data_IF_635804865205
#
_entry.id   IF_635804865205
#
_cell.length_a   1.000
_cell.length_b   1.000
_cell.length_c   1.000
_cell.angle_alpha   90.00
_cell.angle_beta   90.00
_cell.angle_gamma   90.00
#
_symmetry.space_group_name_H-M   'P 1'
#
loop_
_entity.id
_entity.type
_entity.pdbx_description
1 polymer ?
#
# COMPACT_ATOMS: atom_id res chain seq x y z
N UNK A 1 -6.67 29.34 3.99
CA UNK A 1 -6.68 28.08 3.49
C UNK A 1 -5.57 27.13 4.94
N UNK A 2 -5.45 28.06 5.53
CA UNK A 2 -4.29 26.86 6.24
C UNK A 2 -4.44 26.74 8.03
N UNK A 3 -5.63 27.34 8.21
CA UNK A 3 -6.14 27.87 9.64
C UNK A 3 -6.92 26.71 10.05
N UNK A 4 -6.99 25.20 9.59
CA UNK A 4 -7.73 23.95 10.23
C UNK A 4 -7.02 22.79 10.11
N UNK A 5 -5.55 22.53 10.27
CA UNK A 5 -4.83 21.72 9.76
C UNK A 5 -4.94 21.08 11.01
N UNK A 6 -5.12 21.75 11.80
CA UNK A 6 -4.88 20.89 13.19
C UNK A 6 -6.10 19.77 13.99
N UNK A 7 -7.47 20.33 13.23
CA UNK A 7 -8.61 19.75 13.80
C UNK A 7 -9.32 18.54 13.10
N UNK A 8 -8.39 17.80 12.44
CA UNK A 8 -8.70 17.11 11.30
C UNK A 8 -7.99 15.62 11.70
N UNK A 9 -6.97 15.55 12.50
CA UNK A 9 -5.81 14.56 12.87
C UNK A 9 -6.45 14.05 14.12
N UNK A 10 -7.39 12.86 14.30
CA UNK A 10 -7.72 12.15 15.20
C UNK A 10 -6.79 10.97 15.23
N UNK A 11 -6.14 10.55 16.50
CA UNK A 11 -5.09 9.66 16.56
C UNK A 11 -5.53 8.57 16.11
N UNK A 12 -6.56 7.97 16.06
CA UNK A 12 -7.34 7.08 15.22
C UNK A 12 -7.26 6.76 14.00
N UNK A 13 -7.33 7.77 13.32
CA UNK A 13 -7.32 8.28 11.81
C UNK A 13 -5.60 8.19 11.18
N UNK A 14 -4.70 7.71 11.62
CA UNK A 14 -2.97 7.73 11.43
C UNK A 14 -2.73 7.08 10.18
N UNK A 15 -3.57 5.85 9.92
CA UNK A 15 -4.01 5.20 8.65
C UNK A 15 -4.77 5.32 7.99
N UNK A 16 -5.42 6.25 7.84
CA UNK A 16 -6.50 6.78 6.84
C UNK A 16 -6.95 8.61 7.00
N UNK A 17 -5.88 9.06 7.51
CA UNK A 17 -5.66 10.95 7.07
C UNK A 17 -5.79 11.43 5.92
N UNK A 18 -4.95 10.69 5.08
CA UNK A 18 -4.63 11.00 3.75
C UNK A 18 -6.43 11.07 3.00
N UNK A 19 -7.12 10.15 3.03
CA UNK A 19 -7.85 10.28 2.51
C UNK A 19 -9.21 11.30 2.99
N UNK A 20 -9.14 11.80 4.11
CA UNK A 20 -9.36 12.91 4.30
C UNK A 20 -8.71 14.41 3.31
N UNK A 21 -7.92 14.53 3.17
CA UNK A 21 -7.58 15.65 2.31
C UNK A 21 -8.11 16.25 1.34
N UNK A 22 -8.63 17.47 1.63
CA UNK A 22 -8.89 18.07 0.50
C UNK A 22 -9.23 18.52 -0.84
N UNK A 23 -9.74 17.45 -1.56
CA UNK A 23 -9.39 17.80 -3.03
C UNK A 23 -8.46 16.41 -3.17
N UNK A 24 -8.68 15.27 -2.37
CA UNK A 24 -7.38 14.24 -2.21
C UNK A 24 -8.38 12.93 -2.90
N UNK A 25 -7.34 11.80 -2.86
CA UNK A 25 -8.36 10.73 -3.51
C UNK A 25 -8.86 10.17 -2.62
N UNK A 26 -10.12 9.60 -2.49
CA UNK A 26 -10.44 8.49 -1.90
C UNK A 26 -10.25 7.26 -2.13
N UNK A 27 -10.05 6.74 -0.76
CA UNK A 27 -9.42 5.13 -0.38
C UNK A 27 -10.46 4.31 -1.54
N UNK A 28 -11.76 4.70 -1.72
CA UNK A 28 -12.80 3.67 -2.72
C UNK A 28 -12.32 3.72 -4.41
N UNK A 29 -11.41 4.88 -4.27
CA UNK A 29 -11.36 5.28 -6.15
C UNK A 29 -9.95 5.08 -6.20
N UNK A 30 -8.91 5.01 -5.24
CA UNK A 30 -7.65 4.19 -4.84
C UNK A 30 -7.53 2.67 -5.27
N UNK A 31 -8.94 2.11 -4.64
CA UNK A 31 -9.12 0.57 -4.80
C UNK A 31 -9.74 0.29 -5.88
N UNK A 32 -10.59 0.92 -6.77
CA UNK A 32 -11.06 0.87 -7.87
C UNK A 32 -9.73 0.40 -8.84
N UNK A 33 -8.88 1.50 -8.74
CA UNK A 33 -7.67 2.05 -10.23
C UNK A 33 -7.05 0.21 -9.86
N UNK A 34 -6.68 0.09 -8.34
CA UNK A 34 -6.06 -1.39 -8.19
C UNK A 34 -6.76 -2.76 -8.76
N UNK A 35 -8.06 -2.54 -8.33
CA UNK A 35 -9.01 -3.66 -8.68
C UNK A 35 -8.47 -4.02 -10.43
N UNK A 36 -9.05 -2.54 -10.68
CA UNK A 36 -9.14 -2.74 -12.47
C UNK A 36 -7.74 -3.15 -12.60
N UNK A 37 -6.73 -2.72 -12.42
CA UNK A 37 -5.55 -2.92 -12.82
C UNK A 37 -4.67 -4.51 -11.90
N UNK A 38 -5.36 -5.03 -11.28
CA UNK A 38 -5.20 -6.40 -10.76
C UNK A 38 -6.00 -7.24 -11.58
N UNK A 39 -6.76 -7.08 -12.05
CA UNK A 39 -8.13 -7.76 -12.98
C UNK A 39 -7.05 -8.07 -14.67
N UNK A 40 -6.55 -6.75 -14.98
CA UNK A 40 -5.93 -6.83 -16.11
C UNK A 40 -4.44 -7.64 -16.49
N UNK A 41 -3.99 -7.62 -15.40
CA UNK A 41 -2.59 -8.24 -14.90
C UNK A 41 -2.57 -9.62 -14.75
N UNK A 42 -3.94 -10.27 -14.55
CA UNK A 42 -4.15 -12.05 -14.66
C UNK A 42 -3.93 -12.47 -16.00
N UNK A 43 -3.54 -11.76 -17.08
CA UNK A 43 -3.32 -12.64 -17.90
C UNK A 43 -1.47 -12.44 -17.89
N UNK A 44 -0.59 -11.92 -17.64
CA UNK A 44 0.52 -11.97 -17.44
C UNK A 44 0.89 -13.52 -16.31
N UNK A 45 2.07 -13.70 -16.99
CA UNK A 45 2.48 -15.08 -15.87
C UNK A 45 3.13 -14.43 -14.89
N UNK A 46 4.25 -13.63 -14.74
CA UNK A 46 4.65 -12.81 -13.72
C UNK A 46 4.74 -11.93 -14.28
N UNK A 47 4.70 -10.88 -12.55
CA UNK A 47 4.57 -9.16 -12.89
C UNK A 47 5.68 -8.80 -11.75
N UNK A 48 6.43 -8.32 -11.46
CA UNK A 48 7.11 -7.37 -10.95
C UNK A 48 6.47 -5.80 -10.36
N UNK A 49 5.48 -5.26 -9.35
CA UNK A 49 4.78 -4.13 -9.60
C UNK A 49 5.97 -3.38 -8.67
N UNK A 50 5.99 -2.05 -9.05
CA UNK A 50 6.93 -1.43 -7.91
C UNK A 50 6.04 0.52 -7.78
N UNK A 51 5.64 0.38 -6.18
CA UNK A 51 4.55 1.64 -6.03
C UNK A 51 5.19 2.26 -5.07
N UNK A 52 4.17 3.16 -4.45
CA UNK A 52 4.36 3.81 -2.95
C UNK A 52 3.50 2.94 -1.88
N UNK A 53 4.40 3.05 -1.05
CA UNK A 53 3.71 2.73 0.53
C UNK A 53 2.25 2.52 0.57
N UNK A 54 1.61 3.58 0.61
CA UNK A 54 0.05 3.24 0.27
C UNK A 54 -0.49 1.80 -0.43
N UNK A 55 -0.40 2.75 -2.07
CA UNK A 55 -0.83 1.90 -2.88
C UNK A 55 -0.05 0.40 -2.52
N UNK A 56 0.67 0.12 -2.22
CA UNK A 56 1.24 -1.48 -2.08
C UNK A 56 0.38 -1.65 -0.35
N UNK A 57 0.41 -1.30 0.50
CA UNK A 57 -0.63 -1.29 1.35
C UNK A 57 -2.20 -2.14 0.66
N UNK A 58 -2.48 -1.05 0.35
CA UNK A 58 -4.19 -1.58 -0.73
C UNK A 58 -3.81 -2.62 -1.54
N UNK A 59 -3.09 -2.70 -2.24
CA UNK A 59 -2.51 -3.89 -3.70
C UNK A 59 -2.24 -5.16 -2.74
N UNK A 60 -2.07 -5.62 -1.66
CA UNK A 60 -1.81 -6.37 -0.62
C UNK A 60 -2.92 -6.68 -0.03
N UNK A 61 -3.95 -5.74 0.46
CA UNK A 61 -5.30 -5.73 1.10
C UNK A 61 -6.39 -6.49 0.17
N UNK A 62 -5.99 -6.34 -1.10
CA UNK A 62 -6.70 -6.29 -2.02
C UNK A 62 -6.83 -8.26 -2.67
N UNK A 63 -5.30 -8.17 -2.96
CA UNK A 63 -4.52 -9.01 -2.94
C UNK A 63 -5.02 -10.85 -2.32
N UNK A 64 -4.88 -10.54 -0.49
CA UNK A 64 -5.41 -11.80 0.04
C UNK A 64 -6.91 -11.07 0.82
N UNK A 65 -7.78 -10.62 0.29
CA UNK A 65 -8.72 -10.55 0.57
C UNK A 65 -9.30 -9.48 2.49
N UNK A 66 -8.24 -8.91 2.70
CA UNK A 66 -8.07 -8.30 4.06
C UNK A 66 -8.90 -7.25 3.95
N UNK A 67 -9.79 -6.46 5.03
CA UNK A 67 -10.24 -5.29 5.40
C UNK A 67 -9.55 -4.21 5.68
N UNK A 68 -10.70 -3.11 5.00
CA UNK A 68 -9.27 -1.86 5.11
C UNK A 68 -8.63 -1.46 5.76
N UNK A 69 -8.97 -1.45 7.32
CA UNK A 69 -7.91 -0.97 8.51
C UNK A 69 -6.80 -2.20 8.69
N UNK A 70 -6.83 -3.16 8.35
CA UNK A 70 -5.77 -4.55 8.33
C UNK A 70 -5.09 -3.93 7.22
N UNK A 71 -5.49 -4.32 6.02
CA UNK A 71 -4.83 -3.37 4.78
C UNK A 71 -3.69 -2.27 4.88
N UNK A 72 -4.56 -1.16 5.69
CA UNK A 72 -3.87 0.09 5.92
C UNK A 72 -2.65 -0.07 6.65
N UNK A 73 -2.62 -0.98 7.49
CA UNK A 73 -1.36 -1.16 8.90
C UNK A 73 -0.10 -1.85 8.54
N UNK A 74 -0.53 -2.64 6.77
CA UNK A 74 0.61 -3.53 6.23
C UNK A 74 2.05 -2.74 6.58
N UNK A 75 2.95 -3.46 6.52
CA UNK A 75 4.42 -3.13 6.39
C UNK A 75 4.61 -2.09 5.38
N UNK A 76 5.57 -1.18 5.23
CA UNK A 76 6.25 -0.44 3.63
C UNK A 76 7.43 -0.18 4.30
N UNK A 77 7.98 -1.35 3.99
CA UNK A 77 9.80 -1.25 4.29
C UNK A 77 10.18 -1.40 2.54
N UNK A 78 11.16 -0.64 2.35
CA UNK A 78 11.64 0.33 1.61
C UNK A 78 12.63 -0.54 1.17
N UNK A 79 12.90 -1.75 1.81
CA UNK A 79 14.32 -2.62 1.77
C UNK A 79 13.82 -4.15 1.46
N UNK A 80 12.63 -4.23 1.53
CA UNK A 80 11.91 -6.23 1.21
C UNK A 80 10.98 -5.60 -0.08
N UNK A 81 11.01 -7.44 -0.78
CA UNK A 81 9.84 -7.53 -1.93
C UNK A 81 8.81 -7.93 -1.20
N UNK A 82 7.71 -8.10 -1.36
CA UNK A 82 6.38 -8.70 -1.28
C UNK A 82 6.08 -9.38 -2.45
N UNK A 83 6.28 -11.08 -2.23
CA UNK A 83 5.98 -11.87 -2.89
C UNK A 83 4.19 -12.64 -2.83
N UNK A 84 3.37 -11.71 -3.96
CA UNK A 84 1.94 -12.82 -4.29
C UNK A 84 1.64 -14.07 -4.31
N UNK A 85 1.52 -14.92 -4.09
CA UNK A 85 0.86 -15.98 -4.52
C UNK A 85 0.40 -16.74 -3.56
N UNK A 86 -0.88 -17.77 -4.57
CA UNK A 86 -1.91 -18.25 -4.29
C UNK A 86 -2.37 -17.65 -2.66
N UNK A 87 -3.10 -16.94 -3.39
CA UNK A 87 -3.83 -15.74 -2.38
C UNK A 87 -2.90 -15.45 -0.50
N UNK A 88 -1.16 -15.42 -0.90
CA UNK A 88 -0.61 -15.53 0.21
C UNK A 88 0.24 -14.26 -0.21
N UNK A 89 0.39 -13.68 0.68
CA UNK A 89 1.94 -12.86 1.04
C UNK A 89 3.21 -13.33 1.69
N UNK A 90 4.67 -13.61 0.96
CA UNK A 90 5.39 -13.76 1.68
C UNK A 90 6.78 -12.83 1.59
N UNK A 91 7.72 -11.94 2.36
CA UNK A 91 8.30 -11.14 2.37
C UNK A 91 9.73 -11.99 2.06
N UNK A 92 10.51 -10.72 1.06
CA UNK A 92 11.55 -11.48 0.33
C UNK A 92 12.53 -10.34 0.76
N UNK A 93 13.48 -10.28 2.09
CA UNK A 93 14.83 -9.33 2.02
C UNK A 93 16.00 -9.48 1.33
N UNK A 94 16.08 -8.10 1.25
CA UNK A 94 17.26 -8.12 0.53
C UNK A 94 18.29 -8.06 1.34
N UNK A 95 19.73 -9.14 0.96
CA UNK A 95 20.38 -8.88 1.87
C UNK A 95 21.42 -8.05 2.00
N UNK A 96 21.36 -6.86 1.16
CA UNK A 96 22.15 -5.64 0.90
C UNK A 96 22.76 -4.56 2.46
N UNK A 97 22.97 -5.68 3.36
CA UNK A 97 23.83 -4.88 4.41
C UNK A 97 25.09 -4.91 4.26
N UNK A 98 26.20 -4.27 4.52
CA UNK A 98 27.50 -4.50 4.93
C UNK A 98 28.48 -3.59 3.32
N UNK A 99 28.11 -4.16 2.40
CA UNK A 99 29.14 -3.62 1.44
C UNK A 99 30.19 -2.20 1.13
N UNK A 100 28.87 -1.12 1.12
CA UNK A 100 29.34 0.90 0.67
C UNK A 100 29.43 0.90 1.98
N UNK A 101 30.03 0.70 3.42
CA UNK A 101 30.13 1.99 4.45
C UNK A 101 32.10 1.60 4.53
N UNK A 102 32.67 1.62 3.97
CA UNK A 102 34.30 2.12 4.32
C UNK A 102 34.86 3.61 3.35
#
# INVERSE_FOLDING_TARGET
MESNWPKRFHKEDIYSWYFHAPNGETYEAVTSRISDWLEEIQREPKVIAISHGLTGRILRGLYTGLGREDALKLAVSQDMFFKLSNNTITTIYSDFDDFYLH
#
